data_IF_466099270729
#
_entry.id   IF_466099270729
#
_cell.length_a   1.000
_cell.length_b   1.000
_cell.length_c   1.000
_cell.angle_alpha   90.00
_cell.angle_beta   90.00
_cell.angle_gamma   90.00
#
_symmetry.space_group_name_H-M   'P 1'
#
loop_
_entity.id
_entity.type
_entity.pdbx_description
1 polymer ?
#
# COMPACT_ATOMS: atom_id res chain seq x y z
N UNK A 1 13.47 -6.64 1.41
CA UNK A 1 14.43 -6.60 0.15
C UNK A 1 13.72 -8.09 -1.12
N UNK A 2 13.90 -9.00 -0.14
CA UNK A 2 13.90 -10.88 -0.80
C UNK A 2 12.37 -10.55 -1.61
N UNK A 3 10.99 -9.95 -0.91
CA UNK A 3 9.84 -10.47 -1.40
C UNK A 3 9.59 -9.55 -2.67
N UNK A 4 10.80 -8.06 -3.13
CA UNK A 4 10.36 -7.15 -4.03
C UNK A 4 11.31 -8.20 -5.11
N UNK A 5 12.52 -8.85 -4.29
CA UNK A 5 13.59 -9.72 -5.51
C UNK A 5 12.75 -10.95 -6.23
N UNK A 6 12.20 -11.57 -5.15
CA UNK A 6 11.72 -12.73 -6.22
C UNK A 6 10.03 -12.34 -6.97
N UNK A 7 9.37 -11.17 -6.64
CA UNK A 7 8.81 -10.61 -7.55
C UNK A 7 9.25 -10.67 -8.96
N UNK A 8 10.22 -10.39 -9.73
CA UNK A 8 10.16 -10.47 -10.63
C UNK A 8 10.69 -12.16 -11.19
N UNK A 9 10.27 -12.99 -10.94
CA UNK A 9 10.38 -14.44 -11.37
C UNK A 9 9.16 -14.74 -11.84
N UNK A 10 7.87 -14.32 -11.22
CA UNK A 10 6.79 -14.48 -11.36
C UNK A 10 6.30 -13.45 -12.80
N UNK A 11 7.18 -12.87 -13.09
CA UNK A 11 6.84 -11.37 -14.39
C UNK A 11 6.86 -12.20 -15.60
N UNK A 12 5.81 -12.16 -16.85
CA UNK A 12 6.06 -12.56 -17.81
C UNK A 12 6.83 -11.64 -18.81
N UNK A 13 7.56 -11.31 -19.65
CA UNK A 13 8.52 -10.97 -20.33
C UNK A 13 7.61 -9.53 -20.72
N UNK A 14 7.86 -8.05 -21.15
CA UNK A 14 7.40 -6.98 -21.18
C UNK A 14 6.37 -6.73 -19.88
N UNK A 15 6.69 -7.67 -18.96
CA UNK A 15 5.58 -7.23 -17.54
C UNK A 15 5.96 -6.03 -17.22
N UNK A 16 5.39 -5.73 -16.04
CA UNK A 16 5.33 -4.73 -15.09
C UNK A 16 5.41 -4.72 -13.46
N UNK A 17 6.75 -4.09 -13.18
CA UNK A 17 6.87 -4.40 -12.29
C UNK A 17 6.90 -2.42 -11.43
N UNK A 18 5.47 -2.58 -10.58
CA UNK A 18 5.41 -1.46 -9.47
C UNK A 18 5.32 -1.66 -8.24
N UNK A 19 6.14 -0.63 -7.60
CA UNK A 19 6.54 -0.79 -6.17
C UNK A 19 6.45 0.69 -5.55
N UNK A 20 5.80 0.55 -4.04
CA UNK A 20 5.79 1.77 -3.29
C UNK A 20 6.73 1.68 -2.18
N UNK A 21 7.39 0.66 -1.62
CA UNK A 21 7.51 0.85 -0.28
C UNK A 21 9.45 0.72 -1.24
N UNK A 22 10.40 1.37 0.12
CA UNK A 22 11.67 1.86 -0.42
C UNK A 22 12.63 0.56 -1.05
N UNK A 23 13.34 0.64 -2.23
CA UNK A 23 14.37 -0.43 -2.12
C UNK A 23 15.60 -0.89 -1.69
N UNK A 24 15.71 -1.31 -1.61
CA UNK A 24 17.43 -1.01 -0.90
C UNK A 24 18.16 -0.29 -1.56
N UNK A 25 19.41 -0.09 -0.76
CA UNK A 25 20.63 0.81 -1.48
C UNK A 25 21.21 -0.29 -2.34
N UNK A 26 21.63 0.72 -3.45
CA UNK A 26 22.20 -0.25 -4.52
C UNK A 26 21.39 -1.14 -5.30
N UNK A 27 20.33 -1.26 -5.12
CA UNK A 27 19.28 -2.50 -5.84
C UNK A 27 19.50 -2.46 -7.39
N UNK A 28 19.92 -3.67 -7.55
CA UNK A 28 20.40 -3.92 -8.94
C UNK A 28 18.74 -4.46 -9.68
N UNK A 29 18.73 -4.13 -10.66
CA UNK A 29 16.99 -4.69 -11.48
C UNK A 29 17.86 -6.08 -12.12
N UNK A 30 17.56 -7.15 -11.52
CA UNK A 30 17.70 -8.80 -12.22
C UNK A 30 16.99 -8.55 -13.30
N UNK A 31 16.55 -8.23 -14.13
CA UNK A 31 16.01 -8.31 -15.86
C UNK A 31 15.84 -7.12 -15.90
N UNK A 32 15.94 -7.00 -17.55
CA UNK A 32 15.87 -5.84 -18.14
C UNK A 32 14.65 -5.67 -19.30
N UNK A 33 14.08 -6.85 -19.49
CA UNK A 33 13.04 -7.34 -20.13
C UNK A 33 11.67 -6.56 -19.60
N UNK A 34 11.53 -6.54 -18.48
CA UNK A 34 10.31 -5.71 -17.35
C UNK A 34 9.88 -4.38 -17.57
N UNK A 35 9.15 -3.59 -17.56
CA UNK A 35 9.13 -2.04 -17.06
C UNK A 35 8.98 -2.30 -15.43
N UNK A 36 10.11 -1.38 -15.08
CA UNK A 36 9.85 -0.95 -13.30
C UNK A 36 9.03 0.00 -13.62
N UNK A 37 8.50 0.94 -12.30
CA UNK A 37 8.12 1.98 -12.19
C UNK A 37 7.91 2.09 -10.65
N UNK A 38 8.50 3.51 -10.26
CA UNK A 38 7.30 3.82 -8.93
C UNK A 38 6.59 4.63 -9.43
N UNK A 39 5.08 4.17 -8.01
CA UNK A 39 4.20 4.95 -8.76
C UNK A 39 4.15 6.71 -8.16
N UNK A 40 4.35 8.11 -8.44
CA UNK A 40 3.49 9.12 -8.29
C UNK A 40 2.87 9.00 -7.60
N UNK A 41 2.55 8.97 -6.44
CA UNK A 41 1.18 8.89 -5.74
C UNK A 41 0.41 10.06 -5.05
N UNK A 42 0.25 11.41 -6.02
CA UNK A 42 -0.34 12.43 -5.70
C UNK A 42 -1.65 12.35 -5.50
N UNK A 43 -2.11 13.20 -4.03
CA UNK A 43 -3.32 12.97 -3.56
C UNK A 43 -4.46 14.39 -4.37
N UNK A 44 -4.54 13.71 -5.54
CA UNK A 44 -5.63 14.60 -6.30
C UNK A 44 -7.43 13.52 -6.06
N UNK A 45 -7.73 15.47 -6.13
CA UNK A 45 -9.29 14.68 -6.35
C UNK A 45 -10.01 13.61 -6.80
N UNK A 46 -9.36 13.67 -8.44
CA UNK A 46 -9.96 13.49 -9.66
C UNK A 46 -9.67 11.36 -8.71
N UNK A 47 -8.78 11.01 -8.57
CA UNK A 47 -8.30 10.04 -8.33
C UNK A 47 -9.15 9.58 -6.87
N UNK A 48 -9.21 10.53 -5.94
CA UNK A 48 -9.84 9.93 -4.72
C UNK A 48 -11.45 9.86 -5.31
N UNK A 49 -12.50 10.89 -5.71
CA UNK A 49 -13.77 10.38 -6.35
C UNK A 49 -13.65 9.54 -7.36
N UNK A 50 -13.00 8.46 -8.20
CA UNK A 50 -12.72 8.14 -8.59
C UNK A 50 -12.99 6.36 -7.76
N UNK A 51 -12.18 6.42 -6.58
CA UNK A 51 -12.19 5.80 -5.43
C UNK A 51 -13.57 4.94 -4.88
N UNK A 52 -13.95 6.82 -4.79
CA UNK A 52 -15.69 6.64 -3.88
C UNK A 52 -16.46 6.42 -4.40
N UNK A 53 -17.11 6.11 -6.25
CA UNK A 53 -17.15 5.64 -7.12
C UNK A 53 -17.29 4.54 -7.04
N UNK A 54 -16.00 3.38 -7.26
CA UNK A 54 -15.71 2.35 -7.53
C UNK A 54 -16.53 1.33 -5.72
N UNK A 55 -16.15 2.03 -4.76
CA UNK A 55 -16.64 1.50 -3.47
C UNK A 55 -17.96 1.94 -3.23
N UNK A 56 -18.71 2.87 -3.94
CA UNK A 56 -20.29 2.70 -3.89
C UNK A 56 -20.87 1.96 -4.51
N UNK A 57 -20.23 1.73 -6.16
CA UNK A 57 -20.72 0.52 -6.81
C UNK A 57 -20.29 -0.91 -6.10
N UNK A 58 -19.86 -1.33 -4.96
CA UNK A 58 -19.20 -2.26 -4.82
C UNK A 58 -18.33 -3.03 -5.18
N UNK A 59 -17.59 -2.28 -6.32
CA UNK A 59 -16.53 -3.06 -7.28
C UNK A 59 -15.45 -2.87 -6.06
N UNK A 60 -15.17 -2.12 -5.11
CA UNK A 60 -14.15 -2.46 -4.41
C UNK A 60 -14.53 -2.14 -2.81
N UNK A 61 -14.61 -3.25 -1.76
CA UNK A 61 -14.41 -2.85 -0.70
C UNK A 61 -13.58 -2.76 0.04
N UNK A 62 -13.79 -1.75 1.15
CA UNK A 62 -12.74 -1.37 2.02
C UNK A 62 -12.19 -2.37 2.94
N UNK A 63 -10.90 -2.72 3.34
CA UNK A 63 -10.18 -3.49 4.44
C UNK A 63 -10.93 -3.49 5.76
N UNK A 64 -10.89 -4.46 6.36
CA UNK A 64 -11.48 -4.09 7.74
C UNK A 64 -10.54 -2.94 8.22
N UNK A 65 -11.89 -2.34 9.47
CA UNK A 65 -11.14 -0.78 9.76
C UNK A 65 -11.25 -1.09 11.40
N UNK A 66 -10.18 -0.98 11.84
CA UNK A 66 -10.21 -0.68 13.97
C UNK A 66 -10.26 0.52 13.84
N UNK A 67 -11.28 1.30 14.87
CA UNK A 67 -11.25 2.50 14.90
C UNK A 67 -10.95 2.62 16.59
N UNK A 68 -9.74 3.54 16.95
CA UNK A 68 -9.27 4.04 17.98
C UNK A 68 -9.59 5.10 18.47
N UNK A 69 -9.66 5.53 19.76
CA UNK A 69 -10.14 7.08 19.89
C UNK A 69 -8.46 7.70 19.73
N UNK A 70 -8.92 8.84 19.54
CA UNK A 70 -7.11 9.67 19.16
C UNK A 70 -6.28 9.88 20.30
N UNK A 71 -6.87 9.52 21.91
CA UNK A 71 -6.21 9.49 22.88
C UNK A 71 -5.14 8.22 22.38
N UNK A 72 -5.60 6.97 22.24
CA UNK A 72 -4.87 5.54 21.97
C UNK A 72 -3.53 5.34 20.90
N UNK A 73 -3.28 6.69 20.13
CA UNK A 73 -2.58 7.30 19.21
C UNK A 73 -1.25 6.08 19.53
N UNK A 74 -0.88 6.46 20.98
CA UNK A 74 0.48 5.33 20.93
C UNK A 74 0.25 4.44 21.01
N UNK A 75 -0.87 3.92 21.69
CA UNK A 75 -0.89 2.01 21.12
C UNK A 75 -1.25 1.67 20.16
N UNK A 76 -2.12 2.67 19.03
CA UNK A 76 -2.26 2.77 17.67
C UNK A 76 -1.04 2.21 17.58
N UNK A 77 0.18 3.07 16.97
CA UNK A 77 1.42 3.06 16.73
C UNK A 77 2.19 1.91 17.14
N UNK A 78 2.24 1.53 18.34
CA UNK A 78 2.63 0.48 18.75
C UNK A 78 2.22 -1.17 18.14
N UNK A 79 1.31 -0.91 18.26
CA UNK A 79 0.34 -2.17 16.95
C UNK A 79 0.76 -2.24 15.72
N UNK A 80 0.73 -1.05 14.86
CA UNK A 80 1.27 -1.07 14.11
C UNK A 80 2.54 -1.33 13.54
N UNK A 81 3.16 -0.87 14.32
CA UNK A 81 4.76 -1.29 14.24
C UNK A 81 5.18 -3.26 14.44
N UNK A 82 4.06 -3.72 15.31
CA UNK A 82 3.80 -5.38 15.68
C UNK A 82 4.34 -5.64 13.83
N UNK A 83 3.52 -5.42 12.43
CA UNK A 83 3.48 -5.57 11.50
C UNK A 83 2.35 -7.16 10.90
N UNK A 84 1.61 -7.03 12.64
CA UNK A 84 0.54 -7.88 12.51
C UNK A 84 -0.87 -7.56 12.50
N UNK A 85 -1.21 -6.21 11.90
CA UNK A 85 -2.28 -5.80 12.19
C UNK A 85 -3.18 -6.07 10.85
N UNK A 86 -4.45 -6.36 11.00
CA UNK A 86 -5.33 -6.44 9.73
C UNK A 86 -5.76 -5.32 8.73
N UNK A 87 -5.99 -4.96 7.90
CA UNK A 87 -6.63 -4.14 7.57
C UNK A 87 -6.14 -2.30 7.71
N UNK A 88 -6.85 -1.85 8.38
CA UNK A 88 -6.63 -0.07 8.64
C UNK A 88 -6.95 0.08 10.23
N UNK A 89 -6.01 1.21 10.42
CA UNK A 89 -6.45 1.64 11.87
C UNK A 89 -6.76 3.10 11.69
N UNK A 90 -8.04 3.54 12.17
CA UNK A 90 -8.46 4.93 12.20
C UNK A 90 -8.38 5.30 13.41
N UNK A 91 -7.74 6.74 13.47
CA UNK A 91 -8.38 7.50 15.11
C UNK A 91 -9.58 8.49 14.80
N UNK A 92 -10.50 8.25 15.52
CA UNK A 92 -11.63 8.81 15.99
C UNK A 92 -11.14 10.08 16.76
N UNK A 93 -11.05 11.59 16.15
CA UNK A 93 -10.96 12.76 17.37
C UNK A 93 -12.18 12.75 18.60
N UNK A 94 -13.27 12.02 18.44
CA UNK A 94 -14.51 11.76 19.27
C UNK A 94 -14.68 10.79 20.01
N UNK A 95 -13.28 10.62 20.64
CA UNK A 95 -13.44 9.62 22.47
C UNK A 95 -13.03 10.26 23.48
#
# INVERSE_FOLDING_TARGET
GDVHLHSYDVLKSGGRMVYVAPQPENFQLPRIDVKVLRPKVARTRAHLERIIELAESGSVTAPAIEIMPLSAASAAQEKIKSRHVRGKIVLEPQG
#
